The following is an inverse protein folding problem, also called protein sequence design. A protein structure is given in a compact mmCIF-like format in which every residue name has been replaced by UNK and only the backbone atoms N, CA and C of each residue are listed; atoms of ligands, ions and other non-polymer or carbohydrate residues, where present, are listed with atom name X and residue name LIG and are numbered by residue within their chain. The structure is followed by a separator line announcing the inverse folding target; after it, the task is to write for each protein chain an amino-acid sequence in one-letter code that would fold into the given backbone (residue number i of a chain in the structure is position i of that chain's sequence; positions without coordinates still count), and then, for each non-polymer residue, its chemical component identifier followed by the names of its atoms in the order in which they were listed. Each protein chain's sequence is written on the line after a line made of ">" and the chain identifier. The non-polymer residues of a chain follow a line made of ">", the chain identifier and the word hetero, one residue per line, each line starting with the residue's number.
data_IF_385580017333
#
_entry.id   IF_385580017333
#
_cell.length_a   1.000
_cell.length_b   1.000
_cell.length_c   1.000
_cell.angle_alpha   90.00
_cell.angle_beta   90.00
_cell.angle_gamma   90.00
#
_symmetry.space_group_name_H-M   'P 1'
#
loop_
_entity.id
_entity.type
_entity.pdbx_description
1 polymer ?
#
# COMPACT_ATOMS: atom_id res chain seq x y z
N UNK A 1 -31.92 6.67 24.84
CA UNK A 1 -30.50 7.28 23.59
C UNK A 1 -30.14 6.32 22.61
N UNK A 2 -30.35 6.23 21.26
CA UNK A 2 -29.71 5.61 20.63
C UNK A 2 -28.49 5.73 20.71
N UNK A 3 -27.32 4.83 21.22
CA UNK A 3 -26.31 5.11 20.66
C UNK A 3 -26.28 5.13 19.49
N UNK A 4 -25.55 6.41 18.84
CA UNK A 4 -25.15 6.77 17.42
C UNK A 4 -23.59 5.81 17.33
N UNK A 5 -24.10 4.75 16.22
CA UNK A 5 -23.06 3.59 15.87
C UNK A 5 -21.66 4.50 15.38
N UNK A 6 -20.86 3.93 15.76
CA UNK A 6 -19.07 4.09 15.25
C UNK A 6 -19.44 4.30 13.77
N UNK A 7 -18.62 5.12 13.07
CA UNK A 7 -18.57 4.98 11.49
C UNK A 7 -17.37 5.51 10.94
N UNK A 8 -16.81 4.65 10.13
CA UNK A 8 -15.61 4.72 9.43
C UNK A 8 -15.97 4.99 7.86
N UNK A 9 -14.79 6.40 7.88
CA UNK A 9 -14.99 7.06 6.37
C UNK A 9 -13.71 6.64 5.99
N UNK A 10 -13.77 6.39 5.13
CA UNK A 10 -12.32 5.71 4.42
C UNK A 10 -12.09 6.66 2.93
N UNK A 11 -11.20 7.71 3.18
CA UNK A 11 -10.61 8.52 1.87
C UNK A 11 -9.42 7.14 1.00
N UNK A 12 -9.69 6.58 -0.14
CA UNK A 12 -8.87 5.86 -0.60
C UNK A 12 -8.76 6.77 -2.17
N UNK A 13 -7.54 6.32 -2.98
CA UNK A 13 -7.31 7.05 -4.47
C UNK A 13 -8.17 6.59 -5.38
N UNK A 14 -8.29 4.66 -5.32
CA UNK A 14 -8.75 4.10 -6.36
C UNK A 14 -9.64 3.42 -5.71
N UNK A 15 -9.49 2.46 -4.63
CA UNK A 15 -10.02 1.45 -4.17
C UNK A 15 -11.59 1.60 -3.67
N UNK A 16 -12.23 0.96 -4.24
CA UNK A 16 -12.18 -0.50 -4.93
C UNK A 16 -12.12 -0.68 -6.10
N UNK A 17 -11.97 0.36 -7.26
CA UNK A 17 -11.72 0.25 -8.57
C UNK A 17 -10.20 -0.28 -9.09
N UNK A 18 -9.93 -0.71 -10.41
CA UNK A 18 -8.60 -0.73 -10.83
C UNK A 18 -8.29 0.29 -11.47
N UNK A 19 -6.76 0.43 -11.66
CA UNK A 19 -5.87 -0.23 -10.87
C UNK A 19 -5.41 0.45 -9.88
N UNK A 20 -5.27 -0.55 -8.53
CA UNK A 20 -4.52 -0.23 -7.59
C UNK A 20 -5.27 -0.49 -6.28
N UNK A 21 -4.49 -0.64 -5.33
CA UNK A 21 -4.99 -0.41 -3.74
C UNK A 21 -5.83 -1.95 -3.67
N UNK A 22 -5.28 -3.20 -4.02
CA UNK A 22 -6.04 -4.34 -4.00
C UNK A 22 -5.79 -4.90 -2.75
N UNK A 23 -4.62 -4.81 -1.93
CA UNK A 23 -3.80 -5.42 -0.47
C UNK A 23 -5.10 -4.70 0.24
N UNK A 24 -5.45 -3.58 0.24
CA UNK A 24 -7.12 -2.85 1.24
C UNK A 24 -8.05 -3.78 1.25
N UNK A 25 -8.45 -4.39 0.17
CA UNK A 25 -9.58 -5.36 0.34
C UNK A 25 -9.64 -6.66 1.83
N UNK A 26 -8.33 -7.16 2.20
CA UNK A 26 -8.04 -7.84 3.58
C UNK A 26 -8.30 -6.92 4.56
N UNK A 27 -7.58 -6.40 4.19
CA UNK A 27 -7.95 -4.98 5.57
C UNK A 27 -9.38 -4.43 6.00
N UNK A 28 -10.24 -3.80 4.55
CA UNK A 28 -11.41 -3.39 4.85
C UNK A 28 -12.34 -4.83 5.34
N UNK A 29 -12.11 -5.93 4.93
CA UNK A 29 -13.16 -7.24 5.13
C UNK A 29 -12.80 -7.43 6.65
N UNK A 30 -11.82 -7.03 6.89
CA UNK A 30 -10.90 -7.82 8.50
C UNK A 30 -11.60 -6.74 9.05
N UNK A 31 -11.81 -5.29 9.18
CA UNK A 31 -11.71 -4.32 9.95
C UNK A 31 -13.69 -4.34 9.80
N UNK A 32 -14.41 -4.59 8.45
CA UNK A 32 -15.74 -4.81 8.67
C UNK A 32 -16.56 -5.69 9.76
N UNK A 33 -15.59 -6.56 10.39
CA UNK A 33 -16.03 -7.41 11.36
C UNK A 33 -15.97 -6.86 12.80
N UNK A 34 -15.56 -5.67 13.02
CA UNK A 34 -15.53 -4.89 13.76
C UNK A 34 -16.41 -3.39 13.97
N UNK A 35 -16.36 -3.11 12.97
CA UNK A 35 -17.63 -1.43 12.71
C UNK A 35 -18.74 -2.18 11.86
N UNK A 36 -19.50 -1.21 12.25
CA UNK A 36 -21.41 -1.18 12.31
C UNK A 36 -20.97 -0.76 10.22
N UNK A 37 -20.46 0.33 10.40
CA UNK A 37 -20.60 1.26 8.81
C UNK A 37 -19.55 1.29 8.37
N UNK A 38 -18.88 0.75 6.99
CA UNK A 38 -18.08 1.60 6.64
C UNK A 38 -18.25 2.26 5.54
N UNK A 39 -18.10 3.68 5.24
CA UNK A 39 -18.20 4.35 4.18
C UNK A 39 -16.68 4.52 2.79
N UNK A 40 -16.74 4.41 1.77
CA UNK A 40 -15.42 4.33 1.06
C UNK A 40 -15.76 5.20 0.08
N UNK A 41 -15.10 6.57 -0.17
CA UNK A 41 -14.60 7.75 -0.98
C UNK A 41 -13.63 7.71 -1.63
N UNK A 42 -13.37 7.14 -2.81
CA UNK A 42 -12.26 7.06 -3.57
C UNK A 42 -11.79 8.42 -4.32
N UNK A 43 -10.94 9.07 -3.50
CA UNK A 43 -11.07 10.21 -3.80
C UNK A 43 -9.94 10.50 -5.06
N UNK A 44 -8.99 9.92 -6.12
CA UNK A 44 -8.54 9.97 -7.27
C UNK A 44 -9.58 10.70 -7.99
N UNK A 45 -8.83 12.30 -8.46
CA UNK A 45 -9.77 12.41 -9.60
C UNK A 45 -9.50 12.50 -11.22
N UNK A 46 -8.91 11.54 -11.23
CA UNK A 46 -8.49 10.07 -12.29
C UNK A 46 -9.75 9.17 -12.46
N UNK A 47 -10.39 9.13 -11.48
CA UNK A 47 -11.39 7.80 -11.71
C UNK A 47 -12.14 8.18 -12.88
N UNK A 48 -12.13 6.70 -13.20
CA UNK A 48 -13.18 6.60 -14.75
C UNK A 48 -14.32 5.47 -13.44
N UNK A 49 -15.70 5.89 -14.24
CA UNK A 49 -16.89 5.24 -13.56
C UNK A 49 -17.01 4.04 -14.69
N UNK A 50 -16.42 3.55 -15.52
CA UNK A 50 -16.53 2.54 -16.53
C UNK A 50 -15.53 0.85 -15.88
N UNK A 51 -14.90 1.40 -14.44
CA UNK A 51 -14.47 0.00 -14.46
C UNK A 51 -15.41 -0.69 -13.21
N UNK A 52 -15.25 -2.24 -13.24
CA UNK A 52 -15.55 -2.50 -12.04
C UNK A 52 -14.99 -2.57 -10.79
N UNK A 53 -16.27 -2.62 -9.89
CA UNK A 53 -15.21 -2.24 -8.80
C UNK A 53 -14.72 -3.87 -8.42
N UNK A 54 -13.85 -4.09 -7.27
CA UNK A 54 -13.30 -5.64 -6.53
C UNK A 54 -14.60 -5.92 -5.92
N UNK A 55 -15.11 -7.20 -5.97
CA UNK A 55 -15.82 -7.93 -4.80
C UNK A 55 -15.67 -7.54 -3.10
N UNK A 56 -16.96 -6.60 -2.57
CA UNK A 56 -16.78 -5.89 -1.55
C UNK A 56 -18.03 -6.62 -1.01
N UNK A 57 -17.53 -6.94 0.61
CA UNK A 57 -18.26 -7.11 2.00
C UNK A 57 -19.62 -6.00 1.74
N UNK A 58 -20.67 -7.02 1.84
CA UNK A 58 -22.30 -5.90 2.13
C UNK A 58 -21.93 -4.82 3.49
N UNK A 59 -21.25 -5.11 3.72
CA UNK A 59 -21.18 -4.09 5.53
C UNK A 59 -20.64 -2.40 4.63
N UNK A 60 -19.41 -2.64 3.70
CA UNK A 60 -19.07 -1.76 2.86
C UNK A 60 -19.62 -0.64 1.93
N UNK A 61 -20.00 0.20 2.35
CA UNK A 61 -20.62 1.02 1.53
C UNK A 61 -19.47 2.19 0.57
N UNK A 62 -20.01 1.98 -0.86
CA UNK A 62 -18.76 2.86 -1.50
C UNK A 62 -19.34 3.99 -1.93
N UNK A 63 -19.51 5.30 -1.66
CA UNK A 63 -19.90 6.51 -2.04
C UNK A 63 -19.27 7.02 -3.06
N UNK A 64 -19.43 6.94 -4.17
CA UNK A 64 -18.36 7.55 -5.34
C UNK A 64 -19.20 8.99 -5.63
N UNK A 65 -20.36 9.48 -5.27
CA UNK A 65 -21.06 10.37 -5.53
C UNK A 65 -20.01 12.01 -5.27
N UNK A 66 -19.65 12.16 -4.39
CA UNK A 66 -18.69 13.22 -3.83
C UNK A 66 -17.19 13.42 -4.79
N UNK A 67 -17.41 12.57 -5.54
CA UNK A 67 -15.76 12.26 -6.63
C UNK A 67 -16.53 12.84 -8.15
N UNK A 68 -17.60 11.96 -8.41
CA UNK A 68 -18.41 12.58 -9.58
C UNK A 68 -18.71 14.03 -9.22
N UNK A 69 -19.28 14.50 -8.61
CA UNK A 69 -19.61 16.17 -8.13
C UNK A 69 -17.90 16.64 -8.91
N UNK A 70 -17.21 16.11 -7.82
CA UNK A 70 -15.77 16.90 -7.71
C UNK A 70 -15.45 16.96 -9.59
N UNK A 71 -14.94 15.55 -9.92
CA UNK A 71 -14.86 15.73 -11.35
C UNK A 71 -15.29 16.46 -12.39
N UNK A 72 -17.14 16.32 -11.89
CA UNK A 72 -17.27 17.13 -13.40
C UNK A 72 -17.62 18.74 -13.07
N UNK A 73 -17.19 19.28 -11.75
CA UNK A 73 -17.00 20.54 -11.52
C UNK A 73 -15.74 21.13 -11.96
N UNK A 74 -14.59 19.81 -11.82
CA UNK A 74 -13.33 19.70 -12.20
C UNK A 74 -13.28 20.07 -14.10
N UNK A 75 -13.72 19.70 -14.57
CA UNK A 75 -13.46 19.34 -15.48
C UNK A 75 -14.27 20.58 -16.06
N UNK A 76 -15.37 21.29 -15.80
CA UNK A 76 -16.58 22.13 -16.48
C UNK A 76 -15.29 23.90 -16.46
N UNK A 77 -14.98 23.58 -14.84
CA UNK A 77 -13.59 24.74 -14.77
C UNK A 77 -12.49 25.09 -15.55
N UNK A 78 -12.52 26.20 -16.32
CA UNK A 78 -11.24 26.78 -16.76
C UNK A 78 -10.04 26.92 -15.69
N UNK A 79 -8.95 26.90 -16.33
CA UNK A 79 -7.75 26.66 -15.50
C UNK A 79 -7.72 28.06 -14.32
N UNK A 80 -8.06 28.94 -14.58
CA UNK A 80 -8.29 30.65 -14.07
C UNK A 80 -9.39 30.35 -12.64
N UNK A 81 -10.94 29.68 -12.89
CA UNK A 81 -11.40 29.21 -11.78
C UNK A 81 -10.75 28.08 -10.52
N UNK A 82 -9.96 27.27 -11.53
CA UNK A 82 -9.39 26.29 -10.67
C UNK A 82 -8.44 27.10 -9.72
N UNK A 83 -7.47 28.07 -10.55
CA UNK A 83 -6.77 28.65 -9.94
C UNK A 83 -7.66 29.45 -8.42
N UNK A 84 -8.46 30.52 -8.96
CA UNK A 84 -9.22 31.00 -7.71
C UNK A 84 -9.29 30.03 -6.22
N UNK A 85 -10.15 29.28 -6.77
CA UNK A 85 -10.50 28.25 -5.71
C UNK A 85 -9.20 27.45 -5.16
N UNK A 86 -8.26 27.47 -5.23
CA UNK A 86 -6.56 26.89 -4.57
C UNK A 86 -6.21 28.57 -3.57
N UNK A 87 -6.42 29.53 -4.50
CA UNK A 87 -5.88 30.94 -4.00
C UNK A 87 -7.16 31.27 -2.61
N UNK A 88 -8.67 30.47 -2.31
CA UNK A 88 -9.09 30.92 -1.21
C UNK A 88 -8.82 30.84 -0.17
N UNK A 89 -7.53 29.94 0.18
CA UNK A 89 -6.37 29.61 1.31
C UNK A 89 -5.31 30.14 1.27
N UNK A 90 -4.93 31.22 1.18
CA UNK A 90 -4.03 32.13 1.49
C UNK A 90 -3.03 31.38 2.83
N UNK A 91 -4.21 31.30 3.37
CA UNK A 91 -3.34 30.93 4.94
C UNK A 91 -2.13 29.23 4.80
N UNK A 92 -2.84 28.58 3.90
CA UNK A 92 -2.29 26.99 3.50
C UNK A 92 -1.08 27.40 3.05
N UNK A 93 -0.99 27.88 1.38
CA UNK A 93 -0.35 28.00 0.50
C UNK A 93 0.83 29.18 1.04
N UNK A 94 0.98 29.75 2.23
CA UNK A 94 1.78 30.70 2.62
C UNK A 94 2.39 29.45 3.67
N UNK A 95 2.11 29.15 4.43
CA UNK A 95 2.55 27.93 5.49
C UNK A 95 3.15 27.00 4.28
N UNK A 96 2.63 26.16 3.41
CA UNK A 96 3.49 25.18 2.66
C UNK A 96 4.60 26.35 2.00
N UNK A 97 4.88 27.24 1.14
CA UNK A 97 5.69 27.81 0.82
C UNK A 97 6.63 27.97 1.78
N UNK A 98 6.84 28.40 2.95
CA UNK A 98 7.66 28.61 3.71
C UNK A 98 8.78 27.44 4.13
N UNK A 99 8.08 26.53 4.49
CA UNK A 99 8.10 24.79 4.74
C UNK A 99 8.91 24.06 3.09
N UNK A 100 8.42 24.13 2.00
CA UNK A 100 8.42 23.93 0.95
C UNK A 100 8.65 24.48 -0.27
N UNK A 101 10.00 25.69 -0.10
CA UNK A 101 10.13 26.50 -1.28
C UNK A 101 10.52 26.33 -2.26
N UNK A 102 10.79 24.71 -2.76
CA UNK A 102 11.11 24.72 -3.84
C UNK A 102 10.23 23.92 -4.88
N UNK A 103 8.54 23.78 -4.60
CA UNK A 103 7.59 23.78 -4.80
C UNK A 103 7.06 24.04 -5.81
N UNK A 104 6.58 24.21 -7.00
CA UNK A 104 6.15 25.54 -8.18
C UNK A 104 5.14 25.77 -6.90
N UNK A 105 4.53 26.84 -7.52
CA UNK A 105 2.93 27.18 -6.81
C UNK A 105 2.24 26.73 -7.85
N UNK A 106 2.62 26.61 -8.81
CA UNK A 106 1.01 26.00 -9.72
C UNK A 106 0.88 24.57 -9.19
N UNK A 107 1.71 23.66 -8.21
CA UNK A 107 1.39 22.17 -7.97
C UNK A 107 0.41 22.58 -6.56
N UNK A 108 1.20 23.03 -5.74
CA UNK A 108 0.31 23.70 -4.59
C UNK A 108 -0.88 24.09 -4.83
N UNK A 109 -0.91 24.98 -5.52
CA UNK A 109 -2.62 25.79 -6.01
C UNK A 109 -3.34 24.88 -6.28
N UNK A 110 -3.02 23.72 -7.65
CA UNK A 110 -3.71 22.75 -7.90
C UNK A 110 -4.18 21.84 -7.21
N UNK A 111 -3.48 21.47 -6.45
CA UNK A 111 -3.86 20.21 -5.57
C UNK A 111 -4.25 20.47 -3.95
N UNK A 112 -4.29 21.80 -3.76
CA UNK A 112 -5.57 22.72 -2.98
C UNK A 112 -6.51 22.36 -3.12
N UNK A 113 -6.70 23.29 -4.28
CA UNK A 113 -8.31 23.51 -5.46
C UNK A 113 -8.85 22.28 -5.45
N UNK A 114 -8.34 21.29 -5.75
CA UNK A 114 -8.58 19.61 -5.89
C UNK A 114 -9.53 18.97 -4.52
N UNK A 115 -8.36 19.24 -3.55
CA UNK A 115 -8.61 18.75 -2.08
C UNK A 115 -9.78 20.07 -1.54
N UNK A 116 -10.29 20.64 -2.17
CA UNK A 116 -11.20 21.88 -1.35
C UNK A 116 -12.43 21.35 -2.11
N UNK A 117 -12.02 20.89 -3.56
CA UNK A 117 -13.40 20.81 -4.39
C UNK A 117 -13.75 19.39 -3.52
N UNK A 118 -13.05 18.60 -3.70
CA UNK A 118 -13.53 17.66 -2.81
C UNK A 118 -14.30 17.62 -1.34
N UNK A 119 -13.34 17.80 -0.77
CA UNK A 119 -14.24 18.81 0.43
C UNK A 119 -15.17 18.99 0.60
N UNK A 120 -15.52 20.49 -0.09
CA UNK A 120 -16.72 20.68 -0.87
C UNK A 120 -18.10 19.90 -1.16
N UNK A 121 -17.30 19.00 -1.97
CA UNK A 121 -18.40 17.81 -2.69
C UNK A 121 -18.79 16.53 -1.61
N UNK A 122 -18.07 15.89 -0.68
CA UNK A 122 -17.98 15.50 0.50
C UNK A 122 -19.74 15.98 1.66
N UNK A 123 -18.98 17.16 1.94
CA UNK A 123 -19.99 17.90 3.13
C UNK A 123 -21.13 18.70 2.35
N UNK A 124 -21.53 18.49 1.15
CA UNK A 124 -22.73 18.51 0.53
C UNK A 124 -23.34 17.11 0.09
N UNK A 125 -22.81 15.55 -0.14
CA UNK A 125 -23.63 14.52 0.05
C UNK A 125 -23.05 13.50 0.92
N UNK A 126 -22.12 13.71 2.24
CA UNK A 126 -22.52 13.01 4.00
C UNK A 126 -22.44 13.91 4.39
N UNK A 127 -23.95 13.39 5.35
CA UNK A 127 -23.51 14.33 6.80
C UNK A 127 -23.14 13.82 7.91
N UNK A 128 -21.84 14.42 8.06
CA UNK A 128 -20.91 14.35 9.27
C UNK A 128 -21.36 14.35 10.72
N UNK A 129 -20.78 13.33 11.56
CA UNK A 129 -21.40 12.97 12.63
C UNK A 129 -20.09 13.00 13.74
N UNK A 130 -20.52 13.37 15.04
CA UNK A 130 -18.97 13.33 16.16
C UNK A 130 -18.81 11.83 16.54
N UNK A 131 -19.42 10.89 16.15
CA UNK A 131 -18.93 9.63 16.13
C UNK A 131 -18.07 9.02 14.96
N UNK A 132 -18.15 9.88 13.77
CA UNK A 132 -17.52 9.29 12.62
C UNK A 132 -15.71 9.78 12.87
N UNK A 133 -15.32 8.73 12.04
CA UNK A 133 -13.73 8.59 12.32
C UNK A 133 -13.52 8.43 10.21
N UNK A 134 -12.35 9.61 10.56
CA UNK A 134 -12.03 9.77 8.83
C UNK A 134 -10.66 9.14 8.71
N UNK A 135 -10.45 7.93 8.25
CA UNK A 135 -9.08 7.44 7.61
C UNK A 135 -8.73 7.84 6.43
N UNK A 136 -7.78 8.58 6.27
CA UNK A 136 -7.08 9.22 5.05
C UNK A 136 -6.07 7.36 4.92
N UNK A 137 -6.35 6.75 3.85
CA UNK A 137 -5.61 5.39 3.77
C UNK A 137 -4.16 5.72 2.50
N UNK A 138 -3.97 7.82 2.47
CA UNK A 138 -2.75 7.40 1.94
C UNK A 138 -2.51 8.94 2.72
N UNK A 139 -0.96 9.21 2.85
CA UNK A 139 -0.79 10.85 3.27
C UNK A 139 -0.16 11.45 2.50
N UNK A 140 -1.10 11.53 1.51
CA UNK A 140 -1.26 12.33 0.88
C UNK A 140 -2.56 13.11 0.44
N UNK A 141 -3.17 13.25 -0.80
CA UNK A 141 -4.41 13.88 -1.26
C UNK A 141 -5.69 13.43 -0.11
N UNK A 142 -5.95 12.33 -0.08
CA UNK A 142 -6.67 11.60 1.08
C UNK A 142 -6.26 12.38 2.78
N UNK A 143 -5.33 12.60 3.32
CA UNK A 143 -5.10 12.92 4.03
C UNK A 143 -4.78 14.64 4.62
N UNK A 144 -4.80 15.41 3.12
CA UNK A 144 -5.07 16.62 2.94
C UNK A 144 -6.93 17.04 3.36
N UNK A 145 -7.23 16.16 2.76
CA UNK A 145 -8.93 16.43 2.68
C UNK A 145 -9.35 16.12 3.98
N UNK A 146 -9.10 15.20 5.07
CA UNK A 146 -9.64 14.80 6.23
C UNK A 146 -9.39 15.83 7.15
N UNK A 147 -7.68 17.06 6.70
CA UNK A 147 -7.54 17.92 7.67
C UNK A 147 -8.31 18.91 7.19
N UNK A 148 -8.80 19.24 5.93
CA UNK A 148 -9.62 20.38 5.59
C UNK A 148 -11.11 19.66 6.13
N UNK A 149 -11.66 18.65 6.49
CA UNK A 149 -12.86 18.52 7.14
C UNK A 149 -12.83 18.65 8.43
N UNK A 150 -11.47 18.30 8.93
CA UNK A 150 -11.66 18.71 10.57
C UNK A 150 -11.86 20.35 10.92
N UNK A 151 -11.33 21.05 9.77
CA UNK A 151 -11.52 22.66 10.25
C UNK A 151 -13.00 22.91 10.61
N UNK A 152 -14.21 22.11 9.75
CA UNK A 152 -15.36 22.32 9.92
C UNK A 152 -15.48 21.42 11.04
N UNK A 153 -15.65 20.72 11.65
CA UNK A 153 -15.83 19.30 12.34
C UNK A 153 -14.99 18.79 13.00
N UNK A 154 -14.33 19.70 14.23
CA UNK A 154 -13.16 19.83 15.33
C UNK A 154 -13.26 18.54 16.12
N UNK A 155 -14.67 17.93 15.88
CA UNK A 155 -15.24 16.81 17.10
C UNK A 155 -14.16 15.74 16.48
N UNK A 156 -14.81 15.47 14.94
CA UNK A 156 -14.25 14.00 14.24
C UNK A 156 -12.72 13.78 14.17
N UNK A 157 -12.36 12.34 14.95
CA UNK A 157 -11.28 11.85 15.03
C UNK A 157 -10.87 11.85 13.73
N UNK A 158 -9.81 11.66 13.71
CA UNK A 158 -8.73 11.61 11.99
C UNK A 158 -7.53 10.53 12.18
N UNK A 159 -7.84 9.44 11.09
CA UNK A 159 -5.73 8.49 10.88
C UNK A 159 -5.59 8.73 9.67
N UNK A 160 -4.49 9.37 9.52
CA UNK A 160 -3.78 8.59 8.25
C UNK A 160 -3.01 7.78 8.18
N UNK A 161 -3.04 6.72 7.08
CA UNK A 161 -2.30 5.60 6.88
C UNK A 161 -1.01 6.27 5.91
N UNK A 162 0.24 5.63 5.77
CA UNK A 162 1.54 6.52 5.01
C UNK A 162 2.21 4.96 4.73
N UNK A 163 2.32 5.08 3.07
CA UNK A 163 3.27 3.58 2.64
C UNK A 163 4.53 4.23 1.66
N UNK A 164 4.78 3.39 1.02
CA UNK A 164 5.79 3.00 0.75
C UNK A 164 5.91 4.39 -0.77
N UNK A 165 4.99 4.68 -1.25
CA UNK A 165 4.99 5.78 -2.02
C UNK A 165 4.36 6.90 -1.68
N UNK A 166 4.13 7.45 -0.73
CA UNK A 166 3.55 8.45 -0.23
C UNK A 166 4.28 9.06 1.12
N UNK A 167 5.91 8.00 1.13
CA UNK A 167 6.77 8.78 2.90
C UNK A 167 7.67 8.95 2.00
N UNK A 168 8.31 8.37 1.05
CA UNK A 168 9.84 8.71 0.57
C UNK A 168 9.24 9.82 -1.02
N UNK A 169 10.01 10.84 -0.24
CA UNK A 169 10.19 12.50 -1.58
C UNK A 169 10.75 11.44 -2.77
N UNK A 170 11.59 11.19 -3.14
CA UNK A 170 12.40 10.34 -4.30
C UNK A 170 11.37 9.47 -5.01
N UNK A 171 10.35 8.91 -4.64
CA UNK A 171 9.83 8.18 -5.46
C UNK A 171 8.35 8.83 -5.72
N UNK A 172 8.06 10.20 -5.82
CA UNK A 172 7.18 11.28 -6.21
C UNK A 172 7.94 11.83 -7.53
N UNK A 173 7.42 12.70 -8.05
CA UNK A 173 7.74 13.75 -9.33
C UNK A 173 8.52 14.76 -9.31
N UNK A 174 8.21 15.15 -7.79
CA UNK A 174 8.92 16.19 -6.77
C UNK A 174 9.48 16.36 -5.47
N UNK A 175 10.16 16.64 -5.52
CA UNK A 175 10.92 16.92 -3.93
C UNK A 175 10.27 17.01 -2.91
N UNK A 176 9.13 16.82 -2.77
CA UNK A 176 8.21 16.70 -1.65
C UNK A 176 6.98 16.93 -1.83
N UNK A 177 6.22 16.29 -0.88
CA UNK A 177 4.45 15.54 -1.36
C UNK A 177 3.75 17.07 -1.10
N UNK A 178 3.14 17.71 -2.11
CA UNK A 178 2.34 18.79 -1.31
C UNK A 178 1.46 19.10 -0.46
N UNK A 179 1.30 19.75 0.44
CA UNK A 179 0.27 19.77 1.43
C UNK A 179 0.29 18.67 2.77
N UNK A 180 1.63 17.81 1.97
CA UNK A 180 1.30 16.56 3.44
C UNK A 180 1.94 16.95 4.85
N UNK A 181 2.91 17.40 5.30
CA UNK A 181 3.28 18.38 6.27
C UNK A 181 2.68 19.04 6.65
N UNK A 182 1.48 20.01 6.26
CA UNK A 182 0.55 20.69 6.77
C UNK A 182 -0.63 20.33 7.01
N UNK A 183 -0.65 18.92 6.05
CA UNK A 183 -2.36 17.80 6.42
C UNK A 183 -2.05 16.59 7.86
N UNK A 184 -0.76 16.52 7.87
CA UNK A 184 -0.18 15.42 8.94
C UNK A 184 -0.22 15.88 10.09
N UNK A 185 0.33 17.38 10.06
CA UNK A 185 0.28 17.94 11.86
C UNK A 185 -1.43 18.09 11.87
N UNK A 186 -2.41 18.36 11.36
CA UNK A 186 -3.32 18.55 11.52
C UNK A 186 -4.45 17.37 12.22
N UNK A 187 -3.82 15.93 11.92
CA UNK A 187 -4.57 15.05 11.98
C UNK A 187 -3.92 13.97 13.37
N UNK A 188 -4.85 13.25 14.12
CA UNK A 188 -4.54 12.74 15.24
C UNK A 188 -3.40 11.48 15.57
N UNK A 189 -3.59 10.89 14.78
CA UNK A 189 -2.91 9.66 14.61
C UNK A 189 -2.23 9.70 12.71
N UNK A 190 -1.13 9.38 12.67
CA UNK A 190 -0.53 8.77 11.84
C UNK A 190 0.33 6.98 11.74
N UNK A 191 -0.43 6.30 10.61
CA UNK A 191 0.32 4.97 11.07
C UNK A 191 0.82 4.39 9.66
N UNK A 192 2.13 4.48 10.05
CA UNK A 192 3.11 4.37 8.81
C UNK A 192 3.21 2.43 8.81
N UNK A 193 3.07 2.10 7.46
CA UNK A 193 2.74 0.28 7.30
C UNK A 193 4.20 -0.25 7.46
N UNK A 194 5.28 0.82 7.93
CA UNK A 194 6.65 -0.32 8.08
C UNK A 194 7.49 0.75 9.44
N UNK A 195 8.12 0.13 10.14
CA UNK A 195 8.93 0.73 11.29
C UNK A 195 10.44 1.55 10.78
N UNK A 196 10.56 1.12 9.45
CA UNK A 196 11.49 2.20 9.04
C UNK A 196 10.45 3.47 8.51
N UNK A 197 9.32 3.57 7.48
CA UNK A 197 8.57 4.46 7.68
C UNK A 197 8.42 5.43 8.36
N UNK A 198 7.96 4.50 9.76
CA UNK A 198 7.52 5.41 10.60
C UNK A 198 8.98 6.50 11.34
N UNK A 199 9.81 5.52 11.14
CA UNK A 199 11.17 6.55 11.71
C UNK A 199 11.76 7.85 10.74
N UNK A 200 11.61 7.48 9.49
CA UNK A 200 11.51 8.15 8.34
C UNK A 200 10.77 9.45 8.95
N UNK A 201 9.09 9.31 9.09
CA UNK A 201 8.56 10.48 9.20
C UNK A 201 8.49 10.77 10.59
N UNK A 202 9.25 10.54 11.78
CA UNK A 202 9.58 11.09 12.87
C UNK A 202 10.71 11.56 12.81
N UNK A 203 11.57 11.66 11.44
CA UNK A 203 12.62 12.01 11.59
C UNK A 203 12.74 13.66 10.93
N UNK A 204 11.34 13.41 9.46
CA UNK A 204 10.76 14.23 9.18
C UNK A 204 10.18 15.70 9.41
N UNK A 205 9.53 15.03 10.58
CA UNK A 205 8.43 16.09 10.99
C UNK A 205 8.23 15.62 12.81
N UNK A 206 9.40 15.86 13.37
CA UNK A 206 9.76 16.52 14.88
C UNK A 206 8.53 16.77 15.80
N UNK A 207 7.76 17.69 14.79
CA UNK A 207 7.10 18.99 15.75
C UNK A 207 6.02 17.74 16.25
N UNK A 208 5.15 16.73 15.60
CA UNK A 208 4.00 16.00 16.00
C UNK A 208 4.48 14.03 16.06
N UNK A 209 5.72 13.74 16.42
CA UNK A 209 6.58 12.57 16.08
C UNK A 209 5.77 11.53 17.16
N UNK A 210 5.29 12.24 18.27
CA UNK A 210 4.27 11.24 18.90
C UNK A 210 3.08 10.91 18.78
N UNK A 211 2.27 10.94 17.53
CA UNK A 211 1.22 10.97 16.71
C UNK A 211 1.70 10.10 15.58
N UNK A 212 3.19 9.59 15.30
CA UNK A 212 3.41 8.78 14.57
C UNK A 212 4.06 7.25 15.02
N UNK A 213 2.99 6.10 14.29
CA UNK A 213 3.29 5.00 15.09
C UNK A 213 3.09 3.82 14.02
N UNK A 214 3.93 2.84 13.87
CA UNK A 214 3.57 1.90 13.29
C UNK A 214 2.31 1.02 13.06
N UNK A 215 1.73 0.71 12.03
CA UNK A 215 0.58 -0.36 12.15
C UNK A 215 0.86 -1.03 10.40
N UNK A 216 0.93 -2.10 10.58
CA UNK A 216 1.42 -2.90 9.43
C UNK A 216 -0.02 -3.52 8.87
N UNK A 217 0.37 -3.68 7.56
CA UNK A 217 -0.73 -4.22 6.67
C UNK A 217 -1.10 -5.65 6.68
N UNK A 218 -2.04 -6.11 6.65
CA UNK A 218 -2.10 -7.81 6.62
C UNK A 218 -2.80 -8.53 5.75
N UNK A 219 -2.75 -9.55 5.67
CA UNK A 219 -3.40 -10.60 4.58
C UNK A 219 -4.01 -11.92 5.61
N UNK A 220 -4.62 -12.58 5.18
CA UNK A 220 -5.34 -13.54 5.73
C UNK A 220 -4.73 -14.81 6.07
N UNK A 221 -4.45 -14.60 7.29
CA UNK A 221 -3.82 -16.51 7.79
C UNK A 221 -4.65 -17.44 6.30
N UNK A 222 -3.84 -18.38 5.98
CA UNK A 222 -4.13 -19.37 5.28
C UNK A 222 -3.20 -20.81 6.60
N UNK A 223 -4.82 -21.70 6.65
CA UNK A 223 -4.56 -22.81 6.59
C UNK A 223 -4.17 -23.93 6.12
N UNK A 224 -3.97 -23.48 4.65
CA UNK A 224 -3.77 -24.17 3.81
C UNK A 224 -1.92 -23.89 3.68
N UNK A 225 -1.35 -24.71 3.79
CA UNK A 225 0.14 -24.61 3.38
C UNK A 225 0.23 -25.40 1.70
N UNK A 226 1.41 -24.23 1.25
CA UNK A 226 1.74 -24.62 0.15
C UNK A 226 2.64 -25.85 0.15
N UNK A 227 2.03 -27.31 -1.10
CA UNK A 227 2.44 -28.85 -1.01
C UNK A 227 4.03 -28.23 -1.18
N UNK A 228 4.68 -29.45 -0.19
CA UNK A 228 5.97 -29.57 -1.12
C UNK A 228 6.45 -30.08 -2.21
N UNK A 229 7.72 -29.70 -2.65
CA UNK A 229 8.45 -29.97 -4.21
C UNK A 229 8.57 -31.60 -3.95
N UNK A 230 8.61 -32.48 -4.67
CA UNK A 230 9.07 -33.65 -4.12
C UNK A 230 9.89 -33.98 -5.90
N UNK A 231 9.77 -33.15 -6.74
CA UNK A 231 10.44 -33.52 -7.93
C UNK A 231 12.17 -32.52 -7.85
N UNK A 232 13.02 -32.94 -8.40
CA UNK A 232 14.31 -32.82 -8.21
C UNK A 232 14.50 -31.54 -9.37
N UNK A 233 13.40 -30.57 -9.87
CA UNK A 233 13.40 -29.22 -10.55
C UNK A 233 12.97 -28.36 -9.40
N UNK A 234 13.76 -27.47 -9.14
CA UNK A 234 13.74 -25.70 -8.29
C UNK A 234 12.45 -25.27 -8.99
N UNK A 235 11.54 -25.37 -8.14
CA UNK A 235 10.38 -24.24 -8.36
C UNK A 235 10.64 -22.94 -8.08
N UNK A 236 11.32 -21.97 -8.47
CA UNK A 236 11.16 -20.52 -8.28
C UNK A 236 10.40 -19.80 -8.84
N UNK A 237 9.65 -18.85 -7.66
CA UNK A 237 8.06 -17.97 -8.41
C UNK A 237 8.62 -16.28 -7.60
N UNK A 238 8.39 -15.35 -9.26
CA UNK A 238 8.24 -14.05 -8.26
C UNK A 238 7.09 -13.79 -8.51
N UNK A 239 6.19 -12.57 -7.67
CA UNK A 239 5.06 -12.13 -7.93
C UNK A 239 5.10 -10.78 -7.39
N UNK A 240 4.99 -10.00 -8.98
CA UNK A 240 5.23 -8.46 -8.81
C UNK A 240 5.09 -7.66 -10.17
N UNK A 241 4.64 -6.36 -10.56
CA UNK A 241 4.58 -5.93 -11.69
C UNK A 241 5.55 -5.59 -12.46
N UNK A 242 5.79 -5.83 -13.75
CA UNK A 242 7.09 -5.31 -14.40
C UNK A 242 7.18 -4.13 -14.86
N UNK A 243 7.91 -3.38 -13.37
CA UNK A 243 8.33 -2.17 -13.85
C UNK A 243 9.96 -1.95 -13.25
N UNK A 244 10.64 -0.95 -13.46
CA UNK A 244 11.95 -0.69 -13.33
C UNK A 244 12.44 -0.86 -11.61
N UNK A 245 11.66 -0.93 -10.62
CA UNK A 245 11.96 -0.65 -9.42
C UNK A 245 11.68 -2.25 -9.25
N UNK A 246 11.38 -2.98 -9.55
CA UNK A 246 11.03 -4.29 -9.10
C UNK A 246 12.16 -4.81 -9.73
N UNK A 247 12.75 -4.97 -10.54
CA UNK A 247 13.95 -5.19 -10.65
C UNK A 247 14.00 -6.78 -11.28
N UNK A 248 13.23 -7.47 -11.97
CA UNK A 248 13.06 -8.56 -12.45
C UNK A 248 13.60 -9.07 -13.48
N UNK A 249 14.54 -7.97 -14.13
CA UNK A 249 15.36 -8.43 -14.79
C UNK A 249 16.70 -9.18 -14.24
N UNK A 250 16.85 -8.80 -12.91
CA UNK A 250 18.04 -9.51 -12.53
C UNK A 250 18.10 -10.91 -12.55
N UNK A 251 16.65 -11.35 -12.55
CA UNK A 251 16.41 -13.18 -12.54
C UNK A 251 16.38 -13.48 -13.34
N UNK A 252 16.23 -12.94 -15.08
CA UNK A 252 16.03 -13.28 -15.94
C UNK A 252 17.64 -13.37 -16.20
N UNK A 253 18.55 -12.01 -16.20
CA UNK A 253 20.16 -12.15 -16.16
C UNK A 253 20.55 -13.44 -15.46
N UNK A 254 20.23 -13.89 -14.58
CA UNK A 254 20.79 -14.66 -13.72
C UNK A 254 20.66 -16.15 -14.12
N UNK A 255 19.99 -16.71 -15.21
CA UNK A 255 19.59 -17.95 -15.88
C UNK A 255 21.09 -18.37 -16.40
N UNK A 256 21.73 -17.72 -16.85
CA UNK A 256 23.03 -18.19 -17.59
C UNK A 256 23.97 -18.81 -16.66
N UNK A 257 23.64 -18.79 -15.18
CA UNK A 257 24.94 -18.66 -14.27
C UNK A 257 23.91 -19.85 -13.36
N UNK A 258 23.15 -20.07 -13.17
CA UNK A 258 22.61 -21.79 -12.82
C UNK A 258 22.64 -22.98 -13.48
N UNK A 259 22.89 -23.80 -12.68
CA UNK A 259 23.61 -24.75 -12.57
C UNK A 259 22.57 -26.32 -12.46
N UNK A 260 21.86 -26.25 -11.74
CA UNK A 260 20.67 -26.95 -11.43
C UNK A 260 19.64 -26.67 -12.07
N UNK A 261 18.39 -28.13 -12.10
CA UNK A 261 17.30 -27.78 -13.05
C UNK A 261 16.10 -26.78 -12.32
N UNK A 262 16.09 -25.74 -12.82
CA UNK A 262 14.98 -24.83 -12.18
C UNK A 262 13.63 -24.86 -13.17
N UNK A 263 12.20 -24.65 -12.48
CA UNK A 263 11.43 -23.56 -13.11
C UNK A 263 11.51 -22.24 -12.71
N UNK A 264 11.33 -21.48 -13.46
CA UNK A 264 11.07 -19.77 -12.84
C UNK A 264 9.25 -19.65 -13.46
N UNK A 265 8.98 -18.95 -12.58
CA UNK A 265 7.27 -18.51 -12.78
C UNK A 265 7.05 -17.37 -12.44
N UNK A 266 6.92 -16.26 -13.63
CA UNK A 266 6.68 -14.99 -12.94
C UNK A 266 5.19 -14.47 -13.07
N UNK A 267 4.01 -14.13 -12.08
CA UNK A 267 2.98 -13.39 -12.02
C UNK A 267 2.97 -12.59 -11.94
N UNK A 268 2.59 -11.66 -13.10
CA UNK A 268 2.45 -10.34 -13.51
C UNK A 268 2.88 -9.78 -14.81
N UNK A 269 2.52 -8.56 -14.90
CA UNK A 269 2.61 -8.06 -15.92
C UNK A 269 3.28 -6.43 -15.79
N UNK A 270 3.45 -5.45 -17.12
CA UNK A 270 4.14 -4.28 -17.21
C UNK A 270 5.11 -3.58 -18.04
N UNK A 271 5.73 -2.44 -18.22
CA UNK A 271 6.66 -2.24 -19.46
C UNK A 271 7.88 -2.82 -19.82
N UNK A 272 8.30 -3.30 -18.30
CA UNK A 272 9.70 -3.83 -18.75
C UNK A 272 9.55 -5.48 -18.92
N UNK A 273 8.50 -5.80 -19.56
CA UNK A 273 8.35 -7.26 -20.02
C UNK A 273 9.27 -7.66 -21.09
N UNK A 274 9.13 -6.78 -21.96
CA UNK A 274 10.34 -6.81 -23.02
C UNK A 274 11.25 -7.31 -23.47
N UNK A 275 12.06 -5.48 -22.38
CA UNK A 275 13.28 -5.86 -22.05
C UNK A 275 13.94 -6.88 -21.06
N UNK A 276 12.78 -7.89 -20.05
CA UNK A 276 13.37 -9.09 -19.52
C UNK A 276 13.15 -9.88 -20.44
N UNK A 277 12.82 -10.11 -21.45
CA UNK A 277 12.24 -11.00 -22.52
C UNK A 277 13.66 -11.46 -23.34
N UNK A 278 14.29 -10.33 -23.59
CA UNK A 278 15.18 -10.51 -24.24
C UNK A 278 16.79 -10.85 -23.51
N UNK A 279 16.58 -11.20 -22.27
CA UNK A 279 17.64 -11.93 -21.51
C UNK A 279 17.28 -13.34 -21.34
N UNK A 280 16.24 -13.70 -21.68
CA UNK A 280 15.61 -15.35 -21.78
C UNK A 280 15.91 -15.79 -23.31
N UNK A 281 16.72 -15.25 -24.38
CA UNK A 281 17.20 -16.22 -25.42
C UNK A 281 18.32 -17.09 -24.92
N UNK A 282 18.30 -18.64 -25.53
CA UNK A 282 18.87 -19.38 -25.70
C UNK A 282 19.26 -19.84 -24.59
N UNK A 283 18.18 -19.90 -23.61
CA UNK A 283 18.86 -20.50 -22.38
C UNK A 283 19.23 -22.34 -22.62
N UNK A 284 19.67 -22.50 -20.96
CA UNK A 284 20.20 -24.28 -21.22
C UNK A 284 19.05 -24.76 -20.61
N UNK A 285 19.10 -26.01 -21.43
CA UNK A 285 17.23 -26.80 -21.54
C UNK A 285 17.28 -27.46 -20.22
N UNK A 286 17.91 -26.82 -19.20
CA UNK A 286 17.86 -27.31 -17.64
C UNK A 286 16.57 -26.18 -17.02
N UNK A 287 16.74 -25.04 -17.51
CA UNK A 287 15.74 -24.00 -17.16
C UNK A 287 14.70 -24.06 -18.09
N UNK A 288 13.73 -23.71 -17.63
CA UNK A 288 12.50 -23.49 -17.88
C UNK A 288 11.34 -22.55 -17.01
N UNK A 289 10.49 -21.62 -17.93
CA UNK A 289 10.92 -20.11 -17.81
C UNK A 289 9.05 -19.73 -17.83
N UNK A 290 8.41 -19.18 -17.23
CA UNK A 290 6.69 -19.41 -18.06
C UNK A 290 6.40 -18.06 -17.12
N UNK A 291 5.68 -17.02 -18.03
CA UNK A 291 5.12 -16.08 -17.80
C UNK A 291 3.35 -15.91 -17.85
N UNK A 292 3.40 -15.59 -16.31
CA UNK A 292 1.83 -16.04 -16.48
C UNK A 292 0.84 -14.90 -16.88
N UNK A 293 1.41 -13.86 -16.95
CA UNK A 293 1.12 -12.45 -16.63
C UNK A 293 0.04 -11.68 -15.74
N UNK A 294 -0.38 -10.81 -15.70
CA UNK A 294 -1.94 -10.73 -14.52
C UNK A 294 -2.97 -11.34 -14.48
N UNK A 295 -2.52 -11.93 -13.46
CA UNK A 295 -3.72 -12.99 -13.00
C UNK A 295 -4.73 -11.91 -12.27
N UNK A 296 -5.85 -12.50 -12.05
CA UNK A 296 -6.78 -12.01 -10.73
C UNK A 296 -6.48 -12.40 -9.71
N UNK A 297 -6.48 -11.11 -8.21
CA UNK A 297 -6.06 -11.90 -6.91
C UNK A 297 -6.35 -13.24 -6.39
N UNK A 298 -7.26 -13.37 -6.36
CA UNK A 298 -7.87 -14.69 -6.27
C UNK A 298 -7.38 -16.09 -7.00
N UNK A 299 -7.01 -16.12 -7.59
CA UNK A 299 -6.34 -17.16 -9.16
C UNK A 299 -4.56 -17.11 -8.42
N UNK A 300 -4.17 -15.61 -8.31
CA UNK A 300 -2.59 -15.95 -7.29
C UNK A 300 -2.81 -16.93 -6.01
N UNK A 301 -3.79 -16.00 -5.06
CA UNK A 301 -3.70 -17.22 -4.05
C UNK A 301 -4.16 -18.51 -3.89
N UNK A 302 -4.65 -18.94 -5.31
CA UNK A 302 -5.36 -20.57 -5.72
C UNK A 302 -3.81 -20.79 -5.89
N UNK A 303 -2.95 -20.59 -6.90
CA UNK A 303 -1.72 -20.71 -7.40
C UNK A 303 -0.81 -20.65 -6.20
N UNK A 304 -0.53 -20.38 -4.91
CA UNK A 304 0.24 -20.06 -3.74
C UNK A 304 -0.08 -21.16 -2.85
N UNK A 305 -1.17 -21.60 -3.59
CA UNK A 305 -1.98 -22.83 -2.60
C UNK A 305 -1.60 -24.37 -3.00
N UNK A 306 -1.86 -24.23 -4.57
CA UNK A 306 -1.88 -25.74 -5.18
C UNK A 306 -0.22 -25.69 -6.33
N UNK A 307 0.40 -24.83 -6.52
CA UNK A 307 1.37 -25.22 -6.86
C UNK A 307 2.57 -25.11 -6.42
N UNK A 308 3.44 -26.11 -6.25
CA UNK A 308 4.88 -26.85 -5.22
C UNK A 308 5.59 -25.31 -5.74
N UNK A 309 5.65 -24.56 -4.65
CA UNK A 309 6.72 -23.58 -4.55
C UNK A 309 8.09 -24.20 -3.46
N UNK A 310 9.33 -23.72 -4.12
CA UNK A 310 10.07 -23.94 -3.53
C UNK A 310 10.63 -22.31 -2.41
N UNK A 311 10.80 -21.45 -3.40
CA UNK A 311 11.85 -20.38 -3.23
C UNK A 311 10.30 -18.97 -3.80
N UNK A 312 10.59 -18.06 -3.38
CA UNK A 312 9.90 -16.96 -4.01
C UNK A 312 10.93 -15.94 -3.90
N UNK A 313 11.42 -15.01 -5.33
CA UNK A 313 12.10 -13.83 -5.51
C UNK A 313 11.65 -12.70 -5.20
N UNK A 314 12.78 -11.83 -4.36
CA UNK A 314 11.74 -10.01 -4.51
C UNK A 314 12.97 -9.64 -4.72
N UNK A 315 13.47 -8.66 -5.70
CA UNK A 315 14.20 -8.16 -5.66
C UNK A 315 14.64 -6.87 -6.46
N UNK A 316 13.31 -6.21 -5.38
CA UNK A 316 13.46 -4.99 -5.71
C UNK A 316 14.52 -3.66 -5.39
N UNK A 317 14.28 -2.83 -5.61
CA UNK A 317 15.02 -1.30 -5.54
C UNK A 317 14.63 -0.76 -4.32
N UNK A 318 13.39 -0.89 -4.10
CA UNK A 318 12.43 0.17 -3.00
C UNK A 318 11.18 -0.78 -2.92
N UNK A 319 10.79 -0.99 -1.20
CA UNK A 319 9.66 -1.15 -1.22
C UNK A 319 9.08 -0.60 0.09
N UNK A 320 7.50 -0.91 0.39
CA UNK A 320 6.91 -0.49 1.58
C UNK A 320 7.09 -1.78 2.71
N UNK A 321 6.21 -2.71 2.35
CA UNK A 321 6.13 -3.58 3.19
C UNK A 321 5.54 -4.56 2.52
N UNK A 322 5.84 -5.61 1.04
CA UNK A 322 5.15 -5.69 0.11
C UNK A 322 4.33 -7.39 0.49
N UNK A 323 3.09 -6.76 0.16
CA UNK A 323 1.94 -8.12 0.37
C UNK A 323 2.26 -9.14 -0.19
N UNK A 324 3.24 -9.22 -1.68
CA UNK A 324 3.30 -10.66 -2.00
C UNK A 324 3.68 -11.37 -1.47
N UNK A 325 5.16 -10.86 -0.41
CA UNK A 325 5.90 -11.82 0.61
C UNK A 325 4.82 -12.18 1.89
N UNK A 326 4.20 -11.33 2.43
CA UNK A 326 3.21 -11.71 3.05
C UNK A 326 2.43 -12.65 2.94
N UNK A 327 1.81 -13.12 1.78
CA UNK A 327 0.67 -13.81 0.74
C UNK A 327 1.79 -15.17 0.53
N UNK A 328 2.78 -14.97 0.42
CA UNK A 328 4.09 -16.09 -0.01
C UNK A 328 4.18 -16.99 1.67
N UNK A 329 4.23 -15.98 2.88
CA UNK A 329 4.26 -16.12 3.85
C UNK A 329 3.69 -16.88 4.43
N UNK A 330 1.93 -16.99 4.18
CA UNK A 330 0.34 -16.89 4.64
C UNK A 330 0.96 -18.51 4.38
N UNK A 331 1.22 -19.16 3.16
CA UNK A 331 1.00 -20.42 2.76
C UNK A 331 2.67 -21.22 2.91
N UNK A 332 3.25 -20.63 3.68
CA UNK A 332 4.62 -21.37 4.19
C UNK A 332 5.79 -21.24 3.13
N UNK A 333 6.15 -20.15 1.96
CA UNK A 333 6.47 -20.22 0.96
C UNK A 333 7.96 -19.20 1.53
N UNK A 334 9.11 -19.81 1.59
CA UNK A 334 10.29 -18.78 1.64
C UNK A 334 10.29 -17.77 0.99
N UNK A 335 11.06 -16.76 1.22
CA UNK A 335 11.35 -15.49 0.32
C UNK A 335 12.98 -15.17 0.47
N UNK A 336 13.52 -15.47 -0.69
CA UNK A 336 14.74 -14.46 -0.48
C UNK A 336 14.41 -12.81 -1.01
N UNK A 337 14.65 -12.12 -0.63
CA UNK A 337 14.37 -10.17 -0.57
C UNK A 337 15.76 -9.59 -0.83
N UNK A 338 15.62 -8.70 -1.61
CA UNK A 338 16.50 -7.24 -1.24
C UNK A 338 16.54 -6.79 0.27
N UNK A 339 17.82 -6.43 0.66
CA UNK A 339 17.41 -5.27 2.18
C UNK A 339 16.64 -3.96 1.63
N UNK A 340 15.23 -3.73 1.48
CA UNK A 340 15.04 -2.47 0.71
C UNK A 340 13.48 -2.12 1.55
N UNK A 341 13.46 -0.92 2.13
CA UNK A 341 12.50 -0.38 2.71
C UNK A 341 12.43 -1.47 3.75
N UNK A 342 10.64 -1.89 4.26
CA UNK A 342 9.91 -2.51 5.08
C UNK A 342 10.63 -4.34 4.75
N UNK A 343 11.41 -4.54 3.57
CA UNK A 343 11.86 -6.17 3.86
C UNK A 343 12.26 -6.73 4.62
N UNK A 344 13.50 -6.24 5.28
CA UNK A 344 14.33 -6.85 6.80
C UNK A 344 12.99 -6.80 7.65
N UNK A 345 11.80 -6.81 7.85
CA UNK A 345 10.67 -6.56 9.00
C UNK A 345 10.20 -7.76 8.53
N UNK A 346 9.75 -8.28 7.54
CA UNK A 346 9.23 -9.23 6.97
C UNK A 346 9.73 -10.43 7.12
N UNK A 347 11.02 -10.56 6.26
CA UNK A 347 12.11 -11.49 5.95
C UNK A 347 12.58 -11.65 6.82
N UNK A 348 12.97 -13.55 6.65
CA UNK A 348 14.02 -13.64 7.77
C UNK A 348 15.35 -13.00 7.49
N UNK A 349 16.33 -13.00 8.02
CA UNK A 349 17.17 -12.29 8.08
C UNK A 349 18.39 -13.03 7.24
N UNK A 350 18.29 -14.20 7.13
CA UNK A 350 18.97 -15.15 6.61
C UNK A 350 18.81 -14.87 5.22
N UNK A 351 17.76 -15.13 4.92
CA UNK A 351 17.38 -15.08 3.73
C UNK A 351 17.34 -12.79 2.58
N UNK A 352 17.76 -11.98 3.29
CA UNK A 352 18.10 -11.05 3.33
C UNK A 352 19.05 -10.55 2.36
N UNK A 353 18.95 -10.22 0.93
CA UNK A 353 20.42 -9.91 0.73
C UNK A 353 20.54 -8.29 0.56
N UNK A 354 21.80 -8.21 0.00
CA UNK A 354 22.16 -6.68 0.05
C UNK A 354 21.78 -6.48 -1.25
N UNK A 355 20.99 -4.64 -1.15
CA UNK A 355 20.15 -4.02 -2.15
C UNK A 355 21.33 -3.92 -3.41
N UNK A 356 22.27 -3.77 -3.49
CA UNK A 356 22.82 -3.65 -4.98
C UNK A 356 23.48 -5.49 -5.24
N UNK A 357 22.97 -6.20 -4.94
CA UNK A 357 22.80 -7.70 -5.28
C UNK A 357 22.79 -7.76 -6.57
N UNK A 358 23.68 -8.49 -7.65
CA UNK A 358 23.54 -8.37 -8.84
C UNK A 358 23.08 -9.80 -9.33
N UNK A 359 23.10 -10.47 -10.79
CA UNK A 359 22.76 -11.60 -11.63
C UNK A 359 23.44 -12.27 -10.77
N UNK A 360 24.62 -12.89 -10.66
CA UNK A 360 25.53 -13.40 -10.40
C UNK A 360 25.26 -14.05 -8.74
N UNK A 361 24.99 -13.27 -8.31
CA UNK A 361 24.63 -13.23 -6.81
C UNK A 361 23.08 -14.12 -6.16
N UNK A 362 22.34 -13.84 -7.51
CA UNK A 362 20.74 -14.41 -7.22
C UNK A 362 21.40 -15.70 -8.31
N UNK A 363 21.73 -15.68 -8.87
CA UNK A 363 22.37 -17.22 -9.25
C UNK A 363 22.63 -18.07 -8.22
N UNK A 364 24.17 -17.18 -7.71
CA UNK A 364 24.63 -18.05 -6.59
C UNK A 364 23.36 -18.69 -4.92
N UNK A 365 22.75 -17.62 -5.02
CA UNK A 365 21.40 -18.34 -4.04
C UNK A 365 20.52 -19.46 -4.57
N UNK A 366 20.36 -19.12 -5.76
CA UNK A 366 19.34 -20.66 -6.53
C UNK A 366 19.88 -21.72 -6.66
N UNK A 367 21.41 -21.35 -6.74
CA UNK A 367 22.07 -23.20 -6.76
C UNK A 367 22.63 -23.21 -5.71
N UNK A 368 22.66 -22.80 -4.65
CA UNK A 368 23.25 -23.20 -2.70
C UNK A 368 21.61 -23.40 -2.30
N UNK A 369 20.82 -22.94 -2.91
CA UNK A 369 19.30 -23.27 -1.68
C UNK A 369 18.83 -24.79 -1.72
N UNK A 370 18.60 -24.78 -0.44
CA UNK A 370 18.10 -26.17 -0.19
C UNK A 370 17.29 -26.22 0.73
N UNK A 371 16.21 -26.91 0.69
CA UNK A 371 14.88 -27.15 0.98
C UNK A 371 15.05 -27.37 2.82
N UNK A 372 14.34 -26.27 3.38
CA UNK A 372 14.58 -26.79 5.17
C UNK A 372 12.77 -26.27 5.09
N UNK A 373 12.24 -27.40 5.53
CA UNK A 373 11.15 -27.82 6.29
C UNK A 373 10.70 -26.65 7.68
N UNK A 374 11.37 -26.36 8.11
CA UNK A 374 11.44 -25.63 9.63
C UNK A 374 11.70 -24.23 9.34
N UNK A 375 12.16 -23.91 8.08
CA UNK A 375 12.26 -22.29 7.58
C UNK A 375 10.25 -22.13 7.04
N UNK A 376 9.75 -23.59 6.15
CA UNK A 376 8.36 -22.80 6.06
C UNK A 376 7.57 -23.17 7.33
N UNK A 377 6.92 -23.47 7.86
CA UNK A 377 6.81 -23.11 9.69
C UNK A 377 7.45 -21.84 9.97
N UNK A 378 8.88 -21.28 10.45
CA UNK A 378 9.10 -19.92 11.14
C UNK A 378 8.64 -19.07 9.84
N UNK A 379 8.55 -19.22 8.23
CA UNK A 379 7.66 -17.93 7.63
C UNK A 379 6.26 -17.99 8.30
N UNK A 380 5.68 -18.74 8.52
CA UNK A 380 4.29 -18.91 8.68
C UNK A 380 3.99 -17.98 9.88
N UNK A 381 4.55 -18.12 10.90
CA UNK A 381 4.71 -17.60 12.40
C UNK A 381 4.75 -16.54 11.89
N UNK A 382 6.12 -15.73 11.22
CA UNK A 382 5.82 -14.49 11.19
C UNK A 382 5.11 -13.60 10.91
N UNK A 383 4.12 -14.52 9.77
CA UNK A 383 2.98 -14.13 9.00
C UNK A 383 1.72 -13.62 9.80
N UNK A 384 1.50 -15.21 10.72
CA UNK A 384 0.20 -14.96 11.43
C UNK A 384 0.33 -14.37 12.89
N UNK A 385 1.70 -13.77 13.15
CA UNK A 385 1.68 -13.29 14.49
C UNK A 385 1.99 -11.32 14.27
N UNK A 386 2.34 -11.04 12.88
CA UNK A 386 2.78 -9.59 12.32
C UNK A 386 2.18 -9.10 11.34
N UNK A 387 1.29 -9.98 10.44
CA UNK A 387 1.06 -9.57 8.69
C UNK A 387 -0.62 -10.32 8.78
N UNK A 388 -0.88 -10.56 10.00
CA UNK A 388 -2.68 -11.53 9.82
C UNK A 388 -3.55 -9.88 10.05
N UNK A 389 -4.38 -9.99 8.86
CA UNK A 389 -5.70 -8.64 8.67
C UNK A 389 -6.11 -8.75 9.42
N UNK A 390 -6.62 -10.08 10.27
CA UNK A 390 -7.42 -10.18 11.56
C UNK A 390 -7.33 -9.77 12.73
N UNK A 391 -5.80 -9.59 13.03
CA UNK A 391 -5.09 -9.40 14.25
C UNK A 391 -5.08 -7.54 14.22
N UNK A 392 -4.30 -7.48 12.95
CA UNK A 392 -3.89 -5.59 12.47
C UNK A 392 -5.72 -5.52 12.76
N UNK A 393 -6.33 -5.55 12.43
CA UNK A 393 -7.74 -4.74 12.26
C UNK A 393 -8.02 -4.84 13.67
N UNK A 394 -8.10 -5.64 14.56
CA UNK A 394 -8.44 -5.77 16.16
C UNK A 394 -7.10 -4.39 16.54
N UNK A 395 -5.89 -4.19 16.03
CA UNK A 395 -4.80 -3.03 16.61
C UNK A 395 -5.47 -2.12 16.29
N UNK A 396 -6.20 -2.07 14.88
CA UNK A 396 -6.86 -0.78 14.35
C UNK A 396 -8.02 -0.14 15.43
N UNK A 397 -8.74 -1.10 15.56
CA UNK A 397 -9.85 -0.49 16.48
C UNK A 397 -9.26 -0.10 17.93
N UNK A 398 -8.20 -0.65 18.74
CA UNK A 398 -7.22 0.02 20.01
C UNK A 398 -6.85 0.85 19.94
N UNK A 399 -6.58 1.49 18.15
CA UNK A 399 -5.72 2.71 18.37
C UNK A 399 -7.10 3.77 18.11
N UNK A 400 -8.36 3.43 17.43
CA UNK A 400 -9.46 4.42 17.62
C UNK A 400 -10.12 4.24 18.53
N UNK A 401 -10.05 3.13 19.55
CA UNK A 401 -10.49 3.22 21.07
C UNK A 401 -9.82 4.33 21.98
N UNK A 402 -8.29 4.06 21.57
CA UNK A 402 -7.16 5.03 22.35
C UNK A 402 -8.03 6.68 22.10
N UNK A 403 -8.09 7.25 20.79
CA UNK A 403 -8.01 8.43 20.33
C UNK A 403 -9.17 8.74 20.55
N UNK A 404 -10.21 8.04 20.97
CA UNK A 404 -11.66 8.75 21.13
C UNK A 404 -11.71 8.54 22.34
N UNK A 405 -11.52 8.22 23.55
CA UNK A 405 -11.55 8.25 24.77
C UNK A 405 -10.82 9.31 25.15
N UNK A 406 -9.62 9.96 24.44
CA UNK A 406 -8.64 10.75 25.10
C UNK A 406 -9.70 12.16 25.00
N UNK A 407 -10.72 12.25 24.45
CA UNK A 407 -11.86 13.60 24.69
C UNK A 407 -12.34 13.33 26.31
N UNK A 408 -12.66 12.51 26.44
CA UNK A 408 -13.35 11.92 27.77
C UNK A 408 -12.57 12.22 29.26
N UNK A 409 -11.15 12.93 29.14
CA UNK A 409 -10.23 13.19 30.09
C UNK A 409 -9.90 14.42 30.10
N UNK A 410 -10.46 15.11 28.88
CA UNK A 410 -9.99 16.92 28.97
C UNK A 410 -11.01 17.43 29.00
N UNK A 411 -12.25 17.14 28.93
CA UNK A 411 -13.86 17.50 28.97
C UNK A 411 -14.01 17.41 30.79
#
# INVERSE_FOLDING_TARGET
>A
MVEESMRLIFLTNHWPYPPGETFLTSDLEAISKHIDEIIVIPVGLSFEESSEPYSISSKINVNIKPVTLAVKRWKSWGKFRRAIKGLTRLDILRSERSRKPSLPWSIIIGELAQSLLLKDSIAKTITLSQNDIIVAYWANRPATIAALLTEDHPEIKTISFAHGGDIYASRANYPHLPLQEWALHRLDRILSVSNAGRDHLKSEFPDFHNRIQTHRLGVVSSDIKNPNNTTETLHILSLSSLVEVKRVQLIAQAMPYITRKIRWTHIGDGPERNNIMTHLTNLPPHIEVEFLGNLPHNSVLQYLKTEPIDLMLNTSSSEGVPVSIMEAYSHGIPVVATDVGGNSEIVLKEHIIPPDSNSEDIAKIINEWSEDLQIREKVNIIQSENFDSTKNAQKLISIIDDITNEIEKVS
#
